data_IF_366197424212
#
_entry.id   IF_366197424212
#
_cell.length_a   1.000
_cell.length_b   1.000
_cell.length_c   1.000
_cell.angle_alpha   90.00
_cell.angle_beta   90.00
_cell.angle_gamma   90.00
#
_symmetry.space_group_name_H-M   'P 1'
#
loop_
_entity.id
_entity.type
_entity.pdbx_description
1 polymer ?
#
# COMPACT_ATOMS: atom_id res chain seq x y z
N UNK A 1 8.16 26.09 -10.35
CA UNK A 1 7.05 25.09 -10.89
C UNK A 1 6.71 24.19 -10.49
N UNK A 2 5.28 24.16 -9.63
CA UNK A 2 4.71 22.92 -9.09
C UNK A 2 4.52 21.86 -10.36
N UNK A 3 4.85 20.49 -9.81
CA UNK A 3 4.11 19.65 -10.65
C UNK A 3 2.70 18.95 -11.10
N UNK A 4 2.24 19.12 -11.93
CA UNK A 4 1.10 18.33 -12.26
C UNK A 4 0.73 17.65 -11.30
N UNK A 5 -0.53 16.89 -10.84
CA UNK A 5 -1.01 15.72 -10.25
C UNK A 5 -0.58 14.51 -10.54
N UNK A 6 -0.62 14.53 -11.96
CA UNK A 6 0.14 12.88 -12.69
C UNK A 6 1.28 13.24 -13.66
N UNK A 7 2.57 12.67 -12.86
CA UNK A 7 3.81 12.36 -13.68
C UNK A 7 3.56 12.08 -15.16
N UNK A 8 2.91 11.65 -15.58
CA UNK A 8 2.89 10.98 -17.01
C UNK A 8 1.62 12.36 -18.08
N UNK A 9 1.49 13.31 -17.50
CA UNK A 9 0.32 14.19 -17.81
C UNK A 9 1.67 15.45 -17.83
N UNK A 10 2.83 15.11 -17.42
CA UNK A 10 4.18 16.76 -17.73
C UNK A 10 4.70 16.06 -19.33
N UNK A 11 5.44 17.11 -19.71
CA UNK A 11 6.30 16.94 -21.02
C UNK A 11 7.51 17.09 -19.90
N UNK A 12 8.52 16.66 -21.23
CA UNK A 12 10.36 16.60 -21.02
C UNK A 12 10.80 18.23 -20.59
N UNK A 13 9.60 18.92 -21.16
CA UNK A 13 10.35 20.35 -20.93
C UNK A 13 9.59 21.40 -19.40
N UNK A 14 8.73 20.59 -19.29
CA UNK A 14 8.69 20.64 -18.01
C UNK A 14 8.90 20.59 -16.62
N UNK A 15 9.49 18.96 -16.93
CA UNK A 15 10.20 18.54 -15.82
C UNK A 15 11.68 19.54 -15.71
N UNK A 16 12.29 19.51 -17.08
CA UNK A 16 13.62 20.26 -17.56
C UNK A 16 13.90 21.32 -16.62
N UNK A 17 12.87 22.68 -17.28
CA UNK A 17 12.58 23.81 -16.72
C UNK A 17 12.42 23.94 -15.61
N UNK A 18 11.80 23.10 -14.70
CA UNK A 18 11.51 23.05 -13.54
C UNK A 18 12.36 23.22 -12.42
N UNK A 19 12.75 23.75 -10.97
CA UNK A 19 13.73 22.92 -9.89
C UNK A 19 13.02 22.06 -8.93
N UNK A 20 12.82 20.77 -9.37
CA UNK A 20 12.27 19.51 -9.23
C UNK A 20 12.95 18.77 -7.68
N UNK A 21 13.91 19.87 -7.10
CA UNK A 21 14.19 19.03 -5.63
C UNK A 21 13.47 19.37 -4.79
N UNK A 22 12.30 19.97 -4.90
CA UNK A 22 11.41 20.61 -4.10
C UNK A 22 10.11 19.33 -4.16
N UNK A 23 10.43 18.71 -5.36
CA UNK A 23 9.12 17.68 -5.78
C UNK A 23 9.28 16.37 -5.20
N UNK A 24 8.05 15.83 -4.67
CA UNK A 24 7.92 14.68 -3.98
C UNK A 24 6.94 14.08 -5.10
N UNK A 25 7.48 12.87 -5.57
CA UNK A 25 7.37 11.71 -6.12
C UNK A 25 6.58 10.72 -5.60
N UNK A 26 5.23 10.26 -5.82
CA UNK A 26 4.45 8.76 -5.04
C UNK A 26 4.64 8.02 -5.77
N UNK A 27 4.92 6.76 -5.85
CA UNK A 27 5.43 5.32 -6.57
C UNK A 27 3.89 4.54 -5.39
N UNK A 28 2.62 4.69 -6.10
CA UNK A 28 2.05 3.27 -6.08
C UNK A 28 2.41 2.10 -6.28
N UNK A 29 2.56 1.04 -5.07
CA UNK A 29 2.83 -0.40 -5.38
C UNK A 29 1.39 -0.89 -5.01
N UNK A 30 1.23 -2.33 -5.20
CA UNK A 30 0.10 -2.67 -5.39
C UNK A 30 0.74 -4.49 -5.57
N UNK A 31 -0.26 -5.19 -5.78
CA UNK A 31 -0.30 -6.64 -6.17
C UNK A 31 -1.60 -6.89 -6.66
N UNK A 32 -1.43 -8.22 -7.52
CA UNK A 32 -2.42 -9.36 -8.14
C UNK A 32 -2.18 -10.59 -7.26
N UNK A 33 -3.02 -10.82 -6.43
CA UNK A 33 -3.01 -12.05 -5.54
C UNK A 33 -4.78 -12.31 -5.09
N UNK A 34 -5.09 -13.81 -4.81
CA UNK A 34 -6.22 -14.34 -4.41
C UNK A 34 -6.77 -13.76 -3.28
N UNK A 35 -7.83 -12.84 -2.85
CA UNK A 35 -8.50 -12.66 -1.95
C UNK A 35 -9.85 -13.87 -1.52
N UNK A 36 -9.96 -14.61 -1.62
CA UNK A 36 -10.88 -15.47 -1.11
C UNK A 36 -12.06 -15.61 -2.29
N UNK A 37 -13.01 -16.35 -2.56
CA UNK A 37 -14.17 -16.06 -3.21
C UNK A 37 -15.03 -14.73 -3.60
N UNK A 38 -14.81 -13.97 -2.35
CA UNK A 38 -15.64 -13.15 -2.62
C UNK A 38 -15.05 -11.53 -3.31
N UNK A 39 -13.40 -11.45 -3.16
CA UNK A 39 -12.85 -10.27 -3.67
C UNK A 39 -12.27 -10.76 -5.05
N UNK A 40 -11.92 -9.73 -5.76
CA UNK A 40 -11.22 -9.70 -6.90
C UNK A 40 -9.29 -10.36 -7.12
N UNK A 41 -8.96 -10.77 -7.78
CA UNK A 41 -7.62 -10.60 -8.04
C UNK A 41 -7.15 -8.91 -8.05
N UNK A 42 -7.53 -8.24 -8.29
CA UNK A 42 -7.20 -6.43 -8.49
C UNK A 42 -7.24 -5.92 -6.99
N UNK A 43 -8.13 -6.52 -6.13
CA UNK A 43 -8.21 -5.76 -4.65
C UNK A 43 -7.09 -4.90 -4.06
N UNK A 44 -6.11 -4.80 -4.28
CA UNK A 44 -4.50 -4.57 -3.59
C UNK A 44 -4.39 -2.98 -4.87
N UNK A 45 -4.57 -3.67 -6.30
CA UNK A 45 -4.38 -2.64 -6.92
C UNK A 45 -5.51 -1.26 -7.17
N UNK A 46 -6.86 -2.17 -7.21
CA UNK A 46 -7.80 -0.80 -6.53
C UNK A 46 -7.90 0.06 -5.54
N UNK A 47 -7.57 -0.61 -4.22
CA UNK A 47 -7.39 0.33 -2.99
C UNK A 47 -5.88 1.29 -3.09
N UNK A 48 -5.39 1.01 -3.99
CA UNK A 48 -3.90 1.55 -4.34
C UNK A 48 -4.51 2.87 -5.11
N UNK A 49 -4.68 2.47 -6.25
CA UNK A 49 -5.84 3.57 -7.24
C UNK A 49 -6.46 4.27 -6.36
N UNK A 50 -7.82 3.62 -5.39
CA UNK A 50 -8.82 4.79 -4.79
C UNK A 50 -7.99 5.00 -3.90
N UNK A 51 -7.19 4.83 -3.43
CA UNK A 51 -6.22 6.12 -2.17
C UNK A 51 -5.30 7.07 -2.80
N UNK A 52 -4.61 7.00 -3.83
CA UNK A 52 -4.35 7.66 -4.55
C UNK A 52 -5.03 9.05 -5.40
N UNK A 53 -6.10 8.33 -5.69
CA UNK A 53 -7.12 9.23 -6.32
C UNK A 53 -7.74 10.21 -5.61
N UNK A 54 -8.17 9.32 -4.38
CA UNK A 54 -8.61 10.35 -2.96
C UNK A 54 -7.82 11.25 -2.39
N UNK A 55 -6.17 10.62 -2.43
CA UNK A 55 -5.39 11.91 -1.82
C UNK A 55 -5.32 13.01 -2.97
N UNK A 56 -5.47 12.91 -4.55
CA UNK A 56 -5.44 13.67 -5.15
C UNK A 56 -6.45 14.95 -5.66
N UNK A 57 -7.47 13.86 -4.77
CA UNK A 57 -8.75 14.82 -4.97
C UNK A 57 -8.62 16.21 -3.66
N UNK A 58 -8.21 15.60 -2.51
CA UNK A 58 -7.72 15.92 -1.44
C UNK A 58 -6.59 17.11 -1.26
N UNK A 59 -5.61 17.10 -1.63
CA UNK A 59 -4.66 17.68 -1.93
C UNK A 59 -4.34 18.93 -2.01
N UNK A 60 -3.97 19.79 -1.26
CA UNK A 60 -3.69 21.21 -1.24
C UNK A 60 -2.81 22.01 -2.74
N UNK A 61 -3.40 22.87 -3.41
CA UNK A 61 -2.43 23.15 -4.70
C UNK A 61 -1.03 23.61 -4.51
N UNK A 62 -0.55 24.11 -3.22
CA UNK A 62 0.32 24.39 -2.54
C UNK A 62 1.50 23.25 -2.25
N UNK A 63 1.13 21.41 -2.36
CA UNK A 63 2.01 21.11 -2.20
C UNK A 63 2.63 20.16 -3.31
N UNK A 64 4.05 20.44 -3.75
CA UNK A 64 4.81 19.48 -4.52
C UNK A 64 4.38 18.40 -4.94
N UNK A 65 3.60 17.37 -4.95
CA UNK A 65 4.16 16.00 -4.95
C UNK A 65 2.86 15.64 -6.29
N UNK A 66 3.56 14.48 -6.96
CA UNK A 66 3.11 13.92 -8.63
C UNK A 66 3.21 12.38 -7.81
N UNK A 67 2.10 11.55 -8.63
CA UNK A 67 1.81 10.40 -8.77
C UNK A 67 2.26 9.68 -9.89
N UNK A 68 3.07 8.72 -9.64
CA UNK A 68 3.80 7.90 -10.96
C UNK A 68 3.03 7.14 -11.27
N UNK A 69 2.86 6.20 -12.28
CA UNK A 69 2.28 5.30 -12.32
C UNK A 69 1.94 3.99 -11.16
N UNK A 70 0.56 3.23 -11.09
CA UNK A 70 0.83 2.50 -10.42
C UNK A 70 1.55 1.06 -10.76
N UNK A 71 2.47 0.46 -10.04
CA UNK A 71 2.68 -0.89 -9.86
C UNK A 71 2.24 -2.02 -9.85
N UNK A 72 1.38 -2.52 -10.58
CA UNK A 72 -0.12 -2.92 -9.81
C UNK A 72 0.55 -5.09 -9.38
N UNK A 73 2.15 -5.22 -10.12
CA UNK A 73 2.35 -6.52 -9.56
C UNK A 73 3.38 -6.16 -8.94
N UNK A 74 3.37 -6.88 -7.45
CA UNK A 74 4.12 -7.21 -6.27
C UNK A 74 4.79 -8.11 -6.07
N UNK A 75 4.98 -8.40 -4.88
CA UNK A 75 5.73 -9.54 -4.52
C UNK A 75 4.77 -10.17 -3.20
N UNK A 76 4.43 -11.25 -3.91
CA UNK A 76 2.93 -12.18 -3.02
C UNK A 76 3.36 -13.55 -2.43
N UNK A 77 4.32 -13.82 -2.24
CA UNK A 77 4.45 -15.41 -2.37
C UNK A 77 4.21 -16.21 -1.28
N UNK A 78 3.52 -15.00 -0.23
CA UNK A 78 2.49 -15.93 0.91
C UNK A 78 1.18 -16.88 0.39
N UNK A 79 0.64 -15.67 -0.86
CA UNK A 79 -0.40 -16.48 -1.40
C UNK A 79 -0.30 -17.66 -2.30
N UNK A 80 0.99 -18.11 -2.94
CA UNK A 80 1.65 -19.30 -3.65
C UNK A 80 0.98 -20.59 -4.32
N UNK A 81 -0.46 -21.07 -2.80
CA UNK A 81 -0.81 -21.84 -2.50
C UNK A 81 -2.51 -22.09 -3.55
N UNK A 82 -2.65 -20.30 -3.82
CA UNK A 82 -3.77 -20.61 -4.34
C UNK A 82 -3.27 -20.00 -6.28
N UNK A 83 -4.60 -20.11 -6.68
CA UNK A 83 -4.31 -19.89 -8.56
C UNK A 83 -4.64 -18.20 -8.31
N UNK A 84 -4.35 -17.80 -9.94
CA UNK A 84 -4.40 -16.50 -10.33
C UNK A 84 -3.69 -15.54 -10.19
N UNK A 85 -2.24 -15.70 -9.00
CA UNK A 85 -1.75 -14.68 -8.42
C UNK A 85 -0.53 -14.01 -9.37
N UNK A 86 -0.43 -13.28 -9.98
CA UNK A 86 0.70 -12.38 -10.46
C UNK A 86 2.67 -12.06 -9.57
N UNK A 87 3.57 -12.74 -9.26
CA UNK A 87 4.25 -12.20 -8.23
C UNK A 87 5.57 -12.02 -9.40
N UNK A 88 6.15 -10.82 -9.03
CA UNK A 88 7.51 -10.53 -9.22
C UNK A 88 8.47 -11.54 -8.06
N UNK A 89 9.84 -11.65 -8.46
CA UNK A 89 10.79 -12.36 -7.02
C UNK A 89 11.26 -10.65 -6.35
N UNK A 90 11.39 -11.26 -4.87
CA UNK A 90 11.93 -9.94 -4.25
C UNK A 90 13.29 -9.10 -5.10
N UNK A 91 14.40 -9.80 -5.89
CA UNK A 91 15.25 -9.54 -6.88
C UNK A 91 14.86 -8.19 -8.00
N UNK A 92 14.05 -8.70 -8.37
CA UNK A 92 13.55 -8.12 -9.46
C UNK A 92 12.68 -6.95 -8.61
N UNK A 93 11.97 -6.94 -8.17
CA UNK A 93 10.84 -6.34 -7.35
C UNK A 93 11.67 -4.55 -6.99
N UNK A 94 13.15 -5.21 -6.12
CA UNK A 94 14.08 -4.39 -5.75
C UNK A 94 14.40 -3.83 -6.45
N UNK A 95 14.96 -4.55 -7.95
CA UNK A 95 15.36 -3.56 -8.88
C UNK A 95 14.46 -2.87 -10.08
N UNK A 96 13.38 -3.18 -10.18
CA UNK A 96 12.78 -2.37 -10.71
C UNK A 96 12.41 -1.40 -9.44
N UNK A 97 11.89 -1.47 -8.62
CA UNK A 97 11.57 0.15 -7.65
C UNK A 97 13.26 0.89 -7.09
N UNK A 98 13.80 0.13 -7.53
CA UNK A 98 15.30 0.81 -7.69
C UNK A 98 15.72 1.81 -8.72
N UNK A 99 15.36 1.40 -9.48
CA UNK A 99 15.81 1.68 -11.31
C UNK A 99 14.70 2.79 -11.33
N UNK A 100 13.25 2.63 -11.05
CA UNK A 100 12.49 4.16 -11.05
C UNK A 100 13.11 5.27 -10.03
N UNK A 101 13.92 5.13 -8.74
CA UNK A 101 14.17 5.71 -8.11
C UNK A 101 15.55 6.53 -8.71
N UNK A 102 16.16 6.14 -9.52
CA UNK A 102 17.32 6.39 -10.11
C UNK A 102 17.12 7.28 -11.04
N UNK A 103 15.74 6.76 -11.87
CA UNK A 103 14.99 7.52 -13.22
C UNK A 103 14.74 9.06 -12.85
N UNK A 104 14.04 8.76 -11.35
CA UNK A 104 13.83 10.22 -10.65
C UNK A 104 14.80 11.15 -10.04
N UNK A 105 15.96 10.77 -9.67
CA UNK A 105 17.29 11.36 -9.39
C UNK A 105 17.60 12.08 -10.38
N UNK A 106 18.05 11.18 -11.55
CA UNK A 106 18.57 11.67 -12.80
C UNK A 106 17.70 13.25 -13.20
N UNK A 107 16.10 12.84 -12.81
CA UNK A 107 15.56 14.28 -13.49
C UNK A 107 15.57 15.42 -11.97
N UNK A 108 16.43 15.38 -11.11
CA UNK A 108 16.66 16.39 -10.18
C UNK A 108 15.86 15.77 -8.78
N UNK A 109 15.17 15.32 -8.53
CA UNK A 109 14.16 15.12 -7.78
C UNK A 109 14.85 14.44 -6.90
N UNK A 110 15.00 14.84 -5.29
CA UNK A 110 15.46 14.06 -4.03
C UNK A 110 14.35 13.81 -3.04
N UNK A 111 13.40 13.50 -3.41
CA UNK A 111 12.23 13.12 -2.54
C UNK A 111 11.20 11.85 -3.34
N UNK A 112 11.23 10.57 -2.63
CA UNK A 112 10.45 9.61 -3.10
C UNK A 112 9.67 8.72 -2.03
N UNK A 113 8.48 8.72 -2.40
CA UNK A 113 7.29 8.49 -1.23
C UNK A 113 6.28 6.64 -1.96
N UNK A 114 6.82 5.88 -1.45
CA UNK A 114 6.74 4.34 -1.80
C UNK A 114 4.86 4.32 -0.70
N UNK A 115 4.06 4.49 -1.34
CA UNK A 115 2.92 4.02 -0.81
C UNK A 115 2.37 2.80 -1.40
N UNK A 116 2.36 1.68 -0.33
CA UNK A 116 1.99 -0.06 -0.65
C UNK A 116 0.40 -0.26 -0.38
N UNK A 117 -0.12 -0.87 -0.84
CA UNK A 117 -1.31 -1.58 -0.54
C UNK A 117 -1.50 -2.94 -0.27
N UNK A 118 -0.55 -3.79 -0.64
CA UNK A 118 0.30 -4.99 -0.16
C UNK A 118 1.00 -5.74 0.87
N UNK A 119 0.37 -6.44 1.99
CA UNK A 119 1.43 -6.61 3.01
C UNK A 119 2.68 -6.84 2.33
N UNK A 120 2.86 -8.22 1.58
CA UNK A 120 4.07 -8.70 1.07
C UNK A 120 5.12 -8.17 0.66
N UNK A 121 4.65 -6.41 -0.03
CA UNK A 121 5.78 -5.94 -0.61
C UNK A 121 6.31 -5.15 0.44
N UNK A 122 6.44 -5.19 1.77
CA UNK A 122 6.58 -4.01 2.96
C UNK A 122 8.04 -4.63 3.27
N UNK A 123 8.69 -5.45 3.26
CA UNK A 123 10.30 -5.73 3.50
C UNK A 123 11.29 -5.78 2.48
N UNK A 124 10.49 -5.60 0.72
CA UNK A 124 11.04 -5.19 -0.22
C UNK A 124 10.99 -3.62 -0.05
N UNK A 125 9.96 -3.29 0.16
CA UNK A 125 10.08 -1.20 0.24
C UNK A 125 11.56 -1.22 1.11
N UNK A 126 11.33 -1.61 2.28
CA UNK A 126 12.67 -1.35 3.39
C UNK A 126 13.70 -1.53 2.88
N UNK A 127 13.97 -2.34 1.63
CA UNK A 127 15.75 -2.75 1.17
C UNK A 127 15.67 -1.76 0.05
N UNK A 128 14.81 -1.39 -0.62
CA UNK A 128 14.72 -0.50 -1.50
C UNK A 128 15.25 1.47 -0.65
N UNK A 129 14.18 1.76 0.13
CA UNK A 129 14.24 3.16 0.79
C UNK A 129 15.70 3.20 1.40
N UNK A 130 16.03 2.19 1.91
CA UNK A 130 17.64 2.15 2.36
C UNK A 130 18.44 2.56 1.42
N UNK A 131 18.25 1.92 0.38
CA UNK A 131 19.04 1.62 -1.03
C UNK A 131 18.96 2.75 -1.90
N UNK A 132 18.40 3.64 -1.81
CA UNK A 132 18.00 4.60 -2.37
C UNK A 132 18.51 6.14 -1.79
N UNK A 133 18.34 6.22 -0.05
CA UNK A 133 18.93 6.79 0.73
C UNK A 133 20.69 6.44 0.62
N UNK A 134 21.24 5.71 0.39
CA UNK A 134 22.78 5.02 0.86
C UNK A 134 23.09 5.67 -0.87
N UNK A 135 22.42 5.18 -1.78
CA UNK A 135 23.33 5.50 -3.22
C UNK A 135 22.70 6.82 -3.75
N UNK A 136 21.68 7.22 -3.73
CA UNK A 136 21.71 8.26 -4.14
C UNK A 136 20.76 9.57 -3.58
N UNK A 137 21.18 9.56 -2.22
CA UNK A 137 20.83 10.78 -1.28
C UNK A 137 19.64 10.69 -1.01
N UNK A 138 18.62 9.96 -1.80
CA UNK A 138 17.60 10.27 -1.59
C UNK A 138 16.58 10.40 -0.55
N UNK A 139 15.77 11.24 0.49
CA UNK A 139 14.28 11.00 0.83
C UNK A 139 13.60 10.03 0.64
N UNK A 140 14.01 8.58 0.61
CA UNK A 140 13.19 7.64 0.01
C UNK A 140 12.33 7.04 1.68
N UNK A 141 11.03 7.03 1.30
CA UNK A 141 9.75 6.54 2.58
C UNK A 141 8.86 5.83 2.03
N UNK A 142 8.73 4.98 2.88
CA UNK A 142 8.02 3.51 3.10
C UNK A 142 6.19 4.26 3.35
N UNK A 143 5.88 3.80 2.80
CA UNK A 143 4.41 4.46 3.41
C UNK A 143 3.51 2.78 2.95
N UNK A 144 2.22 3.23 3.85
CA UNK A 144 1.15 2.30 3.04
C UNK A 144 -0.25 2.94 3.69
N UNK A 145 -1.27 2.76 2.84
CA UNK A 145 -2.37 3.18 3.35
C UNK A 145 -3.54 2.94 5.04
N UNK A 146 -2.82 1.47 5.25
CA UNK A 146 -2.95 1.26 6.57
C UNK A 146 -2.20 1.39 8.05
N UNK A 147 -0.77 2.25 7.28
CA UNK A 147 0.33 2.67 8.85
C UNK A 147 -0.79 4.24 9.31
N UNK A 148 -2.34 4.71 8.62
CA UNK A 148 -2.66 5.91 9.08
C UNK A 148 -3.38 5.23 10.52
N UNK A 149 -3.75 4.08 10.74
CA UNK A 149 -4.67 3.48 11.24
C UNK A 149 -6.33 3.38 10.80
N UNK A 150 -7.22 2.95 11.69
CA UNK A 150 -8.42 3.30 11.28
C UNK A 150 -9.55 4.22 12.08
N UNK A 151 -10.16 4.67 11.60
CA UNK A 151 -11.93 5.46 12.26
C UNK A 151 -11.94 4.48 13.39
N UNK A 152 -12.08 5.30 14.47
CA UNK A 152 -12.16 4.55 15.95
C UNK A 152 -13.62 4.08 15.39
N UNK A 153 -13.89 2.74 16.53
CA UNK A 153 -15.19 2.05 16.61
C UNK A 153 -15.39 1.58 15.37
N UNK A 154 -14.86 1.22 13.68
CA UNK A 154 -15.56 1.15 12.59
C UNK A 154 -15.82 -0.39 12.62
N UNK A 155 -14.50 -1.26 13.41
CA UNK A 155 -14.94 -2.95 13.29
C UNK A 155 -14.23 -3.43 15.03
N UNK A 156 -14.59 -4.20 15.09
CA UNK A 156 -14.07 -4.92 16.43
C UNK A 156 -12.82 -5.27 16.59
N UNK A 157 -12.46 -5.10 18.04
CA UNK A 157 -11.01 -5.30 18.29
C UNK A 157 -10.32 -6.58 17.32
N UNK A 158 -11.02 -8.15 17.23
CA UNK A 158 -11.14 -9.03 16.98
C UNK A 158 -10.58 -9.09 15.01
N UNK A 159 -11.34 -8.67 14.69
CA UNK A 159 -11.22 -8.01 12.98
C UNK A 159 -10.01 -7.18 13.04
N UNK A 160 -9.74 -6.14 13.32
CA UNK A 160 -8.78 -5.61 13.49
C UNK A 160 -7.16 -6.17 13.70
N UNK A 161 -7.39 -7.15 14.42
CA UNK A 161 -6.44 -7.66 15.48
C UNK A 161 -5.70 -8.90 14.41
N UNK A 162 -7.08 -10.18 13.35
CA UNK A 162 -6.86 -10.97 13.08
C UNK A 162 -7.27 -11.23 11.67
N UNK A 163 -8.11 -10.22 10.86
CA UNK A 163 -8.34 -9.87 9.89
C UNK A 163 -8.05 -9.21 8.91
N UNK A 164 -6.42 -9.46 8.23
CA UNK A 164 -5.51 -9.33 7.63
C UNK A 164 -4.81 -9.48 6.61
N UNK A 165 -6.43 -9.79 6.04
CA UNK A 165 -6.19 -10.57 4.65
C UNK A 165 -7.82 -10.85 3.85
N UNK A 166 -8.06 -10.25 3.22
CA UNK A 166 -9.66 -10.53 2.70
C UNK A 166 -10.45 -10.14 3.68
N UNK A 167 -10.58 -9.41 4.71
CA UNK A 167 -11.22 -9.36 5.52
C UNK A 167 -12.22 -8.07 5.92
N UNK A 168 -12.78 -7.65 6.59
CA UNK A 168 -13.80 -6.87 6.51
C UNK A 168 -13.11 -5.58 6.14
N UNK A 169 -12.26 -5.27 6.32
CA UNK A 169 -11.46 -3.35 6.08
C UNK A 169 -11.48 -4.07 4.41
N UNK A 170 -10.33 -4.99 3.45
CA UNK A 170 -10.58 -4.37 2.19
C UNK A 170 -11.53 -5.29 1.59
N UNK A 171 -12.57 -5.71 1.84
CA UNK A 171 -14.10 -6.05 1.20
C UNK A 171 -14.58 -4.71 1.64
N UNK A 172 -14.51 -3.88 2.72
CA UNK A 172 -15.01 -2.50 2.92
C UNK A 172 -14.80 -1.69 2.14
N UNK A 173 -13.76 -1.41 1.61
CA UNK A 173 -12.97 -0.35 0.52
C UNK A 173 -13.73 -0.80 -1.01
N UNK A 174 -13.59 -2.66 -1.34
CA UNK A 174 -13.74 -2.62 -2.12
C UNK A 174 -15.05 -2.64 -2.68
N UNK A 175 -16.20 -2.68 -1.72
CA UNK A 175 -17.87 -2.44 -1.94
C UNK A 175 -17.61 -1.07 -2.07
N UNK A 176 -16.74 0.04 -1.60
CA UNK A 176 -16.78 1.49 -1.74
C UNK A 176 -16.77 1.77 -3.40
N UNK A 177 -14.98 0.95 -3.70
CA UNK A 177 -14.44 1.68 -4.79
C UNK A 177 -15.21 0.89 -6.13
N UNK A 178 -15.45 -0.40 -6.06
CA UNK A 178 -15.46 -1.51 -7.26
C UNK A 178 -16.36 -2.29 -6.37
N UNK A 179 -17.85 -1.84 -6.45
CA UNK A 179 -18.81 -2.68 -5.54
C UNK A 179 -18.98 -3.46 -7.39
N UNK A 180 -19.36 -3.80 -8.45
CA UNK A 180 -19.37 -4.60 -9.34
C UNK A 180 -18.11 -5.82 -9.35
N UNK A 181 -17.18 -5.61 -8.98
CA UNK A 181 -16.45 -6.51 -8.14
C UNK A 181 -16.62 -7.58 -7.17
N UNK A 182 -17.43 -7.24 -6.01
CA UNK A 182 -17.52 -7.90 -5.11
C UNK A 182 -18.73 -8.80 -5.29
N UNK A 183 -18.34 -10.24 -4.80
CA UNK A 183 -19.47 -11.06 -4.87
C UNK A 183 -19.75 -11.64 -3.11
N UNK A 184 -20.82 -10.40 -2.49
CA UNK A 184 -20.90 -10.64 -1.27
C UNK A 184 -21.31 -11.91 -0.89
N UNK A 185 -21.95 -12.38 -2.01
CA UNK A 185 -22.90 -13.72 -1.08
C UNK A 185 -21.41 -14.62 -1.04
N UNK A 186 -20.78 -14.83 -1.01
CA UNK A 186 -19.18 -15.21 -0.57
C UNK A 186 -18.77 -14.85 0.23
N UNK A 187 -18.79 -13.88 0.60
CA UNK A 187 -18.72 -12.94 1.66
C UNK A 187 -18.89 -14.11 2.94
N UNK A 188 -17.65 -14.67 3.96
CA UNK A 188 -18.53 -15.31 5.40
C UNK A 188 -17.06 -15.02 6.01
N UNK A 189 -17.26 -15.60 7.13
CA UNK A 189 -15.96 -15.67 8.67
C UNK A 189 -15.08 -16.73 8.51
N UNK A 190 -13.89 -16.43 8.23
CA UNK A 190 -12.37 -17.08 7.66
C UNK A 190 -11.77 -17.12 9.60
N UNK A 191 -12.07 -17.81 9.75
CA UNK A 191 -11.10 -17.50 11.52
C UNK A 191 -9.46 -17.62 11.39
N UNK A 192 -8.34 -17.39 11.68
CA UNK A 192 -7.20 -17.11 11.40
C UNK A 192 -6.88 -17.97 12.62
N UNK A 193 -5.79 -18.68 12.19
CA UNK A 193 -4.62 -19.66 12.75
C UNK A 193 -3.99 -18.62 14.22
N UNK A 194 -3.78 -17.56 13.59
CA UNK A 194 -3.12 -16.26 14.40
C UNK A 194 -3.79 -16.19 16.08
N UNK A 195 -5.25 -16.75 16.02
CA UNK A 195 -6.11 -16.37 17.07
C UNK A 195 -5.70 -17.61 18.39
N UNK A 196 -5.51 -18.85 17.66
CA UNK A 196 -4.75 -19.78 18.65
C UNK A 196 -3.68 -19.95 18.60
N UNK A 197 -2.02 -19.26 17.92
CA UNK A 197 -1.05 -18.41 18.46
C UNK A 197 -1.15 -17.43 19.04
N UNK A 198 -2.64 -16.63 19.79
CA UNK A 198 -2.49 -15.73 20.60
C UNK A 198 -2.44 -15.88 22.08
N UNK A 199 -3.19 -17.60 22.13
CA UNK A 199 -3.55 -18.16 22.84
C UNK A 199 -2.16 -19.36 23.54
N UNK A 200 -1.79 -19.27 22.77
CA UNK A 200 -0.46 -20.80 22.57
C UNK A 200 0.77 -20.28 22.98
N UNK A 201 1.00 -19.31 22.29
CA UNK A 201 2.62 -18.23 22.51
C UNK A 201 2.56 -16.78 22.66
N UNK A 202 3.51 -16.73 23.83
CA UNK A 202 3.63 -15.44 24.36
C UNK A 202 4.18 -14.47 23.45
N UNK A 203 4.99 -14.73 22.23
CA UNK A 203 5.28 -13.68 21.47
C UNK A 203 5.03 -14.54 19.45
N UNK A 204 5.36 -15.72 19.81
CA UNK A 204 5.56 -16.31 17.83
C UNK A 204 4.48 -15.73 17.21
N UNK A 205 4.46 -14.92 16.19
CA UNK A 205 2.79 -14.63 15.54
C UNK A 205 3.38 -14.99 13.94
N UNK A 206 2.58 -14.89 13.00
CA UNK A 206 2.48 -14.84 11.65
C UNK A 206 2.74 -13.12 11.32
N UNK A 207 1.66 -12.17 12.16
CA UNK A 207 1.39 -10.99 11.91
C UNK A 207 1.98 -10.53 13.34
N UNK A 208 3.18 -9.67 13.59
CA UNK A 208 3.11 -8.53 15.14
C UNK A 208 4.52 -8.45 15.58
N UNK A 209 5.00 -8.21 16.69
CA UNK A 209 6.29 -7.65 16.53
C UNK A 209 7.50 -8.66 16.51
N UNK A 210 7.18 -9.95 16.71
CA UNK A 210 7.74 -11.03 16.42
C UNK A 210 7.47 -12.14 15.69
N UNK A 211 7.59 -11.84 14.42
CA UNK A 211 7.26 -12.66 13.13
C UNK A 211 7.83 -14.15 12.88
N UNK A 212 7.44 -15.04 12.07
CA UNK A 212 7.70 -16.30 11.29
C UNK A 212 7.60 -15.77 9.81
N UNK A 213 8.00 -16.39 8.66
CA UNK A 213 7.52 -16.40 7.60
C UNK A 213 6.42 -17.96 7.26
N UNK A 214 5.18 -16.96 6.78
CA UNK A 214 3.73 -17.74 6.69
C UNK A 214 3.48 -17.79 4.98
N UNK A 215 2.30 -18.82 5.28
CA UNK A 215 1.85 -18.41 3.70
C UNK A 215 0.30 -18.46 4.31
N UNK A 216 -0.61 -17.75 3.31
CA UNK A 216 -2.07 -17.41 3.63
C UNK A 216 -3.10 -18.76 3.83
N UNK A 217 -2.37 -19.64 3.41
CA UNK A 217 -3.32 -21.11 3.92
C UNK A 217 -2.86 -21.46 5.21
N UNK A 218 -1.49 -21.39 5.99
CA UNK A 218 -1.20 -21.86 7.06
C UNK A 218 -2.42 -20.95 8.00
N UNK A 219 -2.88 -20.00 7.77
CA UNK A 219 -3.55 -19.04 8.36
C UNK A 219 -4.99 -19.69 8.44
N UNK A 220 -5.40 -19.81 7.47
CA UNK A 220 -7.10 -20.47 6.56
C UNK A 220 -6.63 -21.01 5.82
N UNK A 221 -7.44 -22.59 5.57
CA UNK A 221 -7.17 -22.57 3.81
C UNK A 221 -8.23 -22.36 3.04
N UNK A 222 -8.85 -21.39 3.05
CA UNK A 222 -9.19 -20.47 2.43
C UNK A 222 -8.24 -19.17 1.60
N UNK A 223 -7.49 -18.96 2.56
CA UNK A 223 -6.52 -18.13 2.12
C UNK A 223 -6.65 -16.90 2.42
N UNK A 224 -7.95 -16.46 2.93
CA UNK A 224 -8.23 -15.16 3.92
C UNK A 224 -8.62 -15.81 5.40
N UNK A 225 -8.84 -14.51 5.71
CA UNK A 225 -8.49 -14.59 7.61
C UNK A 225 -9.78 -13.09 7.60
N UNK A 226 -10.66 -13.16 8.58
CA UNK A 226 -11.50 -12.19 8.97
C UNK A 226 -12.78 -12.59 9.02
N UNK A 227 -13.93 -11.16 9.20
CA UNK A 227 -15.05 -11.53 9.12
C UNK A 227 -15.61 -10.85 7.75
N UNK A 228 -15.30 -11.25 6.71
CA UNK A 228 -15.93 -10.13 5.47
C UNK A 228 -17.43 -9.57 5.32
N UNK A 229 -18.22 -10.40 6.75
CA UNK A 229 -19.81 -10.26 6.97
C UNK A 229 -19.81 -8.70 7.27
N UNK A 230 -18.79 -8.34 8.06
CA UNK A 230 -19.11 -7.37 8.48
C UNK A 230 -18.60 -5.75 7.25
N UNK A 231 -18.22 -6.37 6.50
CA UNK A 231 -18.13 -5.26 5.13
C UNK A 231 -19.22 -4.30 5.06
N UNK A 232 -18.85 -2.67 4.74
CA UNK A 232 -20.22 -2.31 4.15
C UNK A 232 -19.18 -0.64 3.17
N UNK A 233 -20.07 -0.06 2.24
CA UNK A 233 -19.30 0.44 1.51
C UNK A 233 -19.40 2.14 1.68
N UNK A 234 -20.41 2.00 3.44
CA UNK A 234 -20.14 3.58 4.54
C UNK A 234 -18.79 3.30 5.06
N UNK A 235 -18.29 1.61 5.48
CA UNK A 235 -17.22 1.90 6.21
C UNK A 235 -15.62 1.92 5.26
N UNK A 236 -16.19 1.73 3.89
CA UNK A 236 -15.17 1.84 2.93
C UNK A 236 -14.62 3.52 2.43
N UNK A 237 -15.83 3.73 2.36
CA UNK A 237 -15.69 5.31 2.34
C UNK A 237 -14.50 5.68 3.43
N UNK A 238 -15.06 5.52 4.97
CA UNK A 238 -14.25 6.32 5.92
C UNK A 238 -13.07 5.59 5.77
N UNK A 239 -13.09 5.01 5.58
CA UNK A 239 -11.55 4.27 5.85
C UNK A 239 -10.47 5.12 4.80
N UNK A 240 -11.02 5.25 3.35
CA UNK A 240 -10.36 5.72 2.34
C UNK A 240 -10.06 7.36 2.61
N UNK A 241 -11.13 7.87 3.56
CA UNK A 241 -10.90 8.82 3.71
C UNK A 241 -9.84 9.26 4.66
N UNK A 242 -9.99 8.65 5.68
CA UNK A 242 -9.03 8.43 7.16
C UNK A 242 -7.53 8.19 6.57
N UNK A 243 -7.73 7.76 5.49
CA UNK A 243 -6.34 7.09 5.17
C UNK A 243 -5.50 8.27 4.41
N UNK A 244 -6.31 8.65 3.04
CA UNK A 244 -6.18 9.90 2.53
C UNK A 244 -5.63 11.17 3.50
N UNK A 245 -6.51 11.44 3.70
CA UNK A 245 -5.72 13.07 5.42
C UNK A 245 -4.80 12.23 5.60
N UNK A 246 -4.24 11.12 6.77
CA UNK A 246 -2.78 10.67 7.20
C UNK A 246 -1.93 10.38 5.84
N UNK A 247 -2.24 10.68 5.16
CA UNK A 247 -0.82 10.41 3.94
C UNK A 247 -1.08 11.70 3.74
N UNK A 248 -1.85 12.70 3.26
CA UNK A 248 -1.24 13.95 3.20
C UNK A 248 -0.76 15.14 4.11
N UNK A 249 -0.60 14.29 5.42
CA UNK A 249 -0.05 14.64 6.79
C UNK A 249 1.53 14.27 6.24
N UNK A 250 1.75 13.37 5.90
CA UNK A 250 2.72 12.60 5.86
C UNK A 250 4.12 13.06 4.12
N UNK A 251 3.02 13.45 3.17
CA UNK A 251 3.22 14.27 2.41
C UNK A 251 3.48 15.73 2.63
N UNK A 252 3.00 16.49 3.57
CA UNK A 252 3.43 18.09 4.42
C UNK A 252 4.87 17.81 4.78
N UNK A 253 4.65 16.27 5.82
CA UNK A 253 6.09 16.20 6.58
C UNK A 253 7.01 16.09 5.46
N UNK A 254 6.91 15.48 4.77
CA UNK A 254 7.91 15.56 3.11
C UNK A 254 8.48 16.77 2.86
N UNK A 255 7.26 17.08 2.41
CA UNK A 255 7.78 18.57 2.19
C UNK A 255 8.79 19.82 3.01
N UNK A 256 7.94 19.66 4.11
CA UNK A 256 9.02 20.36 5.25
C UNK A 256 10.48 20.03 5.01
N UNK A 257 10.43 18.44 5.09
CA UNK A 257 12.21 17.83 5.40
C UNK A 257 12.98 18.48 4.25
N UNK A 258 13.91 18.99 4.48
CA UNK A 258 15.38 19.41 3.75
C UNK A 258 16.51 18.18 3.64
N UNK A 259 16.22 17.47 2.05
CA UNK A 259 16.82 16.93 1.78
C UNK A 259 18.36 16.77 1.86
N UNK A 260 18.30 18.02 1.43
CA UNK A 260 19.88 18.77 1.42
C UNK A 260 20.74 18.35 2.99
N UNK A 261 20.02 17.75 3.72
CA UNK A 261 20.77 17.19 4.95
C UNK A 261 21.45 15.83 4.95
N UNK A 262 21.26 15.06 3.93
CA UNK A 262 22.05 13.94 2.82
C UNK A 262 23.15 14.23 2.34
N UNK A 263 23.44 15.36 1.81
CA UNK A 263 24.46 15.64 0.48
C UNK A 263 25.76 15.20 1.58
#
# INVERSE_FOLDING_TARGET
>A
MLPRRTWQEMTANDIAAADTGRWIAVLPIAAVEPHGGHLPLATDAEIARGHVERVAELMPDDLPATFLPLLSVGWSEEHRAFAGMLTLSPETLIRVLTEIGESLCHSGLKKLVIVNSHGGNSPVVDIVIQKLRTDFKMLAVAASWSRFGLPEGLFPAAEKAFGIHGGAIETSLMLHLRPDLVAMEKADRFPSAQETFAEDFRHLRAYGPARFGWRSDDLNPAGVVGDARLASAEAGRAILDHAAGGFLELLADVDRFDADRFA
#
